data_IF_894823340001
#
_entry.id   IF_894823340001
#
_cell.length_a   1.000
_cell.length_b   1.000
_cell.length_c   1.000
_cell.angle_alpha   90.00
_cell.angle_beta   90.00
_cell.angle_gamma   90.00
#
_symmetry.space_group_name_H-M   'P 1'
#
loop_
_entity.id
_entity.type
_entity.pdbx_description
1 polymer ?
#
# COMPACT_ATOMS: atom_id res chain seq x y z
N UNK A 1 -49.60 16.87 -26.69
CA UNK A 1 -48.55 16.21 -27.07
C UNK A 1 -47.16 16.80 -25.75
N UNK A 2 -46.99 15.38 -25.24
CA UNK A 2 -45.91 15.48 -24.18
C UNK A 2 -44.72 15.51 -24.64
N UNK A 3 -43.67 16.44 -24.13
CA UNK A 3 -42.12 15.94 -24.02
C UNK A 3 -41.39 16.54 -23.16
N UNK A 4 -41.14 16.27 -21.90
CA UNK A 4 -40.21 16.23 -20.90
C UNK A 4 -39.44 15.66 -21.51
N UNK A 5 -37.94 17.16 -21.81
CA UNK A 5 -36.62 16.42 -22.39
C UNK A 5 -36.20 15.87 -20.59
N UNK A 6 -35.88 14.75 -20.52
CA UNK A 6 -35.06 14.34 -19.62
C UNK A 6 -33.94 15.00 -19.49
N UNK A 7 -33.87 15.85 -18.74
CA UNK A 7 -32.11 16.32 -18.02
C UNK A 7 -31.40 15.62 -16.97
N UNK A 8 -30.39 14.80 -18.27
CA UNK A 8 -29.94 14.09 -17.61
C UNK A 8 -29.34 14.65 -16.22
N UNK A 9 -29.78 14.56 -15.15
CA UNK A 9 -29.34 15.25 -13.81
C UNK A 9 -27.26 14.39 -13.53
N UNK A 10 -26.93 15.10 -13.91
CA UNK A 10 -25.45 15.21 -13.65
C UNK A 10 -25.34 15.18 -12.09
N UNK A 11 -25.53 14.11 -11.57
CA UNK A 11 -25.27 14.20 -10.25
C UNK A 11 -23.82 14.08 -9.56
N UNK A 12 -23.16 15.37 -9.37
CA UNK A 12 -21.99 15.24 -9.25
C UNK A 12 -21.77 14.58 -7.99
N UNK A 13 -20.99 13.38 -7.69
CA UNK A 13 -20.62 12.69 -6.43
C UNK A 13 -21.00 13.79 -5.03
N UNK A 14 -21.50 13.42 -4.40
CA UNK A 14 -21.92 14.56 -3.07
C UNK A 14 -21.28 13.78 -2.21
N UNK A 15 -20.08 14.15 -1.40
CA UNK A 15 -19.37 13.53 -0.20
C UNK A 15 -17.96 14.06 -0.08
N UNK A 16 -17.77 13.67 0.94
CA UNK A 16 -16.34 14.33 1.60
C UNK A 16 -15.39 13.48 0.73
N UNK A 17 -14.07 14.14 0.26
CA UNK A 17 -13.43 13.32 -0.39
C UNK A 17 -11.73 13.84 0.10
N UNK A 18 -11.05 12.67 0.27
CA UNK A 18 -9.80 12.50 1.07
C UNK A 18 -8.87 12.31 0.42
N UNK A 19 -7.54 13.06 0.46
CA UNK A 19 -6.82 12.47 -0.60
C UNK A 19 -5.71 11.77 -0.02
N UNK A 20 -5.45 10.51 -1.15
CA UNK A 20 -4.71 9.52 -0.43
C UNK A 20 -3.27 9.72 -0.05
N UNK A 21 -3.22 11.19 -0.72
CA UNK A 21 -1.83 11.20 -0.05
C UNK A 21 -1.67 12.04 1.47
N UNK A 22 -3.09 12.56 1.79
CA UNK A 22 -3.13 13.23 2.96
C UNK A 22 -3.24 11.99 4.05
N UNK A 23 -3.73 10.98 3.72
CA UNK A 23 -4.20 9.80 4.97
C UNK A 23 -2.80 8.87 5.04
N UNK A 24 -2.19 8.82 3.66
CA UNK A 24 -0.92 8.38 3.52
C UNK A 24 0.27 9.06 5.28
N UNK A 25 0.22 10.50 5.11
CA UNK A 25 0.75 11.41 5.75
C UNK A 25 0.22 11.23 7.54
N UNK A 26 -1.38 11.27 7.19
CA UNK A 26 -1.73 11.16 8.71
C UNK A 26 -1.28 9.79 9.30
N UNK A 27 -1.15 8.42 8.81
CA UNK A 27 -0.68 7.35 9.36
C UNK A 27 0.60 7.63 9.88
N UNK A 28 1.82 7.89 8.83
CA UNK A 28 2.97 8.19 8.66
C UNK A 28 3.13 9.35 10.08
N UNK A 29 2.57 10.21 10.71
CA UNK A 29 2.65 11.11 11.88
C UNK A 29 2.43 10.46 13.05
N UNK A 30 1.69 8.94 13.11
CA UNK A 30 2.17 7.83 14.27
C UNK A 30 3.02 7.31 14.10
N UNK A 31 4.14 7.57 13.77
CA UNK A 31 5.36 6.95 13.16
C UNK A 31 6.66 7.04 13.15
N UNK A 32 6.34 8.06 14.46
CA UNK A 32 7.98 9.06 14.60
C UNK A 32 9.76 8.46 14.76
N UNK A 33 9.14 6.91 14.96
CA UNK A 33 10.72 6.51 15.13
C UNK A 33 11.38 5.27 14.15
N UNK A 34 10.78 5.70 12.89
CA UNK A 34 10.95 4.96 11.55
C UNK A 34 11.57 3.54 11.70
N UNK A 35 12.00 2.94 12.92
CA UNK A 35 12.09 1.54 12.94
C UNK A 35 11.19 0.54 12.68
N UNK A 36 9.89 1.36 12.99
CA UNK A 36 8.32 0.54 13.45
C UNK A 36 8.36 -0.50 12.16
N UNK A 37 8.57 0.25 10.88
CA UNK A 37 8.60 0.14 9.74
C UNK A 37 9.17 -1.55 9.33
N UNK A 38 10.21 -2.02 9.90
CA UNK A 38 10.91 -3.01 10.09
C UNK A 38 10.08 -4.27 11.27
N UNK A 39 9.47 -3.86 12.00
CA UNK A 39 8.46 -4.03 12.73
C UNK A 39 7.32 -5.13 12.00
N UNK A 40 6.84 -3.62 11.53
CA UNK A 40 5.63 -4.11 10.75
C UNK A 40 5.66 -5.18 9.62
N UNK A 41 7.15 -5.06 8.81
CA UNK A 41 7.83 -6.16 7.47
C UNK A 41 7.74 -7.59 8.36
N UNK A 42 8.27 -7.94 9.92
CA UNK A 42 8.25 -9.02 10.43
C UNK A 42 7.58 -9.33 10.44
N UNK A 43 5.89 -8.54 11.56
CA UNK A 43 4.45 -9.18 11.35
C UNK A 43 4.15 -9.79 10.17
N UNK A 44 4.40 -8.91 8.94
CA UNK A 44 3.35 -9.29 7.89
C UNK A 44 4.04 -10.93 7.46
N UNK A 45 5.33 -10.87 7.96
CA UNK A 45 5.93 -12.17 7.38
C UNK A 45 5.42 -13.78 8.61
N UNK A 46 5.28 -13.30 9.55
CA UNK A 46 4.63 -13.93 10.45
C UNK A 46 3.09 -14.15 9.91
N UNK A 47 2.25 -13.12 10.38
CA UNK A 47 0.99 -13.15 9.71
C UNK A 47 0.59 -14.11 8.05
N UNK A 48 1.57 -13.84 7.64
CA UNK A 48 1.56 -15.14 6.23
C UNK A 48 1.97 -16.62 6.60
N UNK A 49 2.88 -16.66 7.96
CA UNK A 49 3.02 -17.94 7.73
C UNK A 49 4.46 -18.43 7.26
N UNK A 50 4.94 -17.05 7.24
CA UNK A 50 6.38 -17.52 6.60
C UNK A 50 7.93 -18.04 8.11
N UNK A 51 8.90 -18.50 7.65
CA UNK A 51 9.53 -19.58 8.26
C UNK A 51 10.57 -18.48 8.40
N UNK A 52 11.05 -17.87 7.33
CA UNK A 52 12.46 -17.18 7.13
C UNK A 52 12.10 -15.57 6.74
N UNK A 53 12.53 -14.39 7.09
CA UNK A 53 12.88 -13.02 6.35
C UNK A 53 13.74 -12.49 6.59
N UNK A 54 14.64 -12.13 5.39
CA UNK A 54 15.58 -11.52 5.12
C UNK A 54 15.08 -9.79 4.68
N UNK A 55 16.06 -8.85 5.54
CA UNK A 55 16.22 -7.32 5.48
C UNK A 55 17.51 -7.18 4.37
N UNK A 56 17.94 -6.62 3.05
CA UNK A 56 18.71 -6.25 2.48
C UNK A 56 19.28 -4.83 2.45
N UNK A 57 19.63 -3.72 3.02
CA UNK A 57 19.98 -2.54 2.66
C UNK A 57 21.19 -3.24 0.99
N UNK A 58 20.45 -3.02 -0.18
CA UNK A 58 21.61 -3.10 -1.19
C UNK A 58 21.76 -1.72 -1.66
N UNK A 59 23.06 -1.42 -1.63
CA UNK A 59 23.53 -0.05 -2.14
C UNK A 59 23.80 -0.13 -3.59
N UNK A 60 23.18 -0.83 -4.36
CA UNK A 60 23.38 -0.70 -6.01
C UNK A 60 22.92 0.26 -6.70
N UNK A 61 23.41 0.77 -8.56
CA UNK A 61 22.52 1.52 -8.53
C UNK A 61 22.30 0.95 -10.12
N UNK A 62 20.70 0.69 -10.40
CA UNK A 62 20.84 0.29 -11.12
C UNK A 62 20.42 1.31 -12.78
N UNK A 63 20.70 0.90 -14.26
CA UNK A 63 20.52 1.52 -15.24
C UNK A 63 19.13 2.05 -15.72
N UNK A 64 19.09 3.30 -16.53
CA UNK A 64 18.04 4.12 -16.50
C UNK A 64 17.54 4.01 -18.51
N UNK A 65 18.31 3.06 -18.80
CA UNK A 65 17.76 3.12 -20.66
C UNK A 65 16.35 1.76 -21.05
N UNK A 66 16.21 1.11 -19.81
CA UNK A 66 14.68 0.57 -20.80
C UNK A 66 13.59 0.24 -19.62
N UNK A 67 13.61 1.79 -19.00
CA UNK A 67 12.46 1.71 -18.10
C UNK A 67 11.09 2.17 -18.71
N UNK A 68 9.82 1.67 -18.41
CA UNK A 68 8.03 1.49 -18.79
C UNK A 68 7.91 3.25 -19.02
N UNK A 69 9.01 4.49 -18.15
CA UNK A 69 8.53 5.78 -18.33
C UNK A 69 10.17 6.28 -17.00
N UNK A 70 10.96 7.33 -18.17
CA UNK A 70 11.76 8.32 -17.57
C UNK A 70 11.91 8.84 -16.44
N UNK A 71 10.17 8.76 -15.71
CA UNK A 71 10.32 9.84 -14.42
C UNK A 71 10.53 8.38 -13.05
N UNK A 72 10.63 6.82 -13.84
CA UNK A 72 11.11 6.09 -13.04
C UNK A 72 12.42 6.08 -12.65
N UNK A 73 13.59 6.83 -13.42
CA UNK A 73 15.03 7.05 -13.32
C UNK A 73 15.52 7.53 -11.72
N UNK A 74 14.46 8.29 -11.02
CA UNK A 74 14.98 8.44 -9.94
C UNK A 74 15.03 7.36 -8.60
N UNK A 75 14.20 6.41 -9.24
CA UNK A 75 14.15 5.05 -7.85
C UNK A 75 15.19 3.80 -8.89
N UNK A 76 15.83 4.55 -9.82
CA UNK A 76 16.95 3.18 -9.77
C UNK A 76 18.15 2.92 -8.83
N UNK A 77 18.16 3.80 -7.60
CA UNK A 77 19.45 3.98 -6.90
C UNK A 77 19.25 3.11 -5.44
N UNK A 78 19.55 2.65 -4.43
CA UNK A 78 19.89 2.40 -3.40
C UNK A 78 18.59 2.20 -2.54
N UNK A 79 18.29 0.77 -2.06
CA UNK A 79 16.93 0.32 -1.80
C UNK A 79 16.64 -0.65 -0.33
N UNK A 80 16.40 -0.72 0.57
CA UNK A 80 15.66 -1.76 1.51
C UNK A 80 14.63 -2.37 1.29
N UNK A 81 15.60 -4.15 0.48
CA UNK A 81 15.24 -4.87 0.35
C UNK A 81 14.11 -5.72 1.44
N UNK A 82 12.67 -6.21 1.34
CA UNK A 82 12.39 -7.76 2.72
C UNK A 82 12.16 -8.78 1.76
N UNK A 83 12.11 -9.68 2.16
CA UNK A 83 11.75 -10.77 1.56
C UNK A 83 11.77 -11.61 2.44
N UNK A 84 10.13 -12.61 2.35
CA UNK A 84 10.11 -13.84 3.25
C UNK A 84 9.60 -14.69 2.25
N UNK A 85 9.92 -16.09 2.76
CA UNK A 85 9.26 -17.37 2.32
C UNK A 85 8.29 -17.75 1.65
N UNK A 86 7.05 -17.04 2.30
CA UNK A 86 5.57 -17.17 2.13
C UNK A 86 5.19 -16.48 0.20
N UNK A 87 4.18 -17.06 0.40
CA UNK A 87 3.77 -16.79 -0.88
C UNK A 87 2.11 -16.26 -1.13
N UNK A 88 2.12 -14.70 -2.16
CA UNK A 88 1.23 -14.07 -2.22
C UNK A 88 -0.51 -14.80 -2.40
N UNK A 89 -1.29 -14.72 -1.48
CA UNK A 89 -2.50 -15.35 -2.21
C UNK A 89 -3.64 -14.59 -2.96
N UNK A 90 -4.59 -14.87 -3.78
CA UNK A 90 -5.03 -13.40 -4.62
C UNK A 90 -5.48 -12.36 -3.39
N UNK A 91 -6.17 -12.77 -2.19
CA UNK A 91 -6.60 -12.00 -0.99
C UNK A 91 -5.67 -10.90 -0.53
N UNK A 92 -4.33 -11.56 -0.61
CA UNK A 92 -3.10 -10.67 -0.64
C UNK A 92 -2.81 -9.42 -1.47
N UNK A 93 -3.06 -9.77 -2.88
CA UNK A 93 -3.03 -8.51 -3.51
C UNK A 93 -4.40 -7.95 -3.90
N UNK A 94 -5.43 -8.54 -3.03
CA UNK A 94 -6.41 -7.22 -3.22
C UNK A 94 -6.36 -6.65 -2.12
N UNK A 95 -5.85 -6.68 -0.80
CA UNK A 95 -5.88 -5.68 0.15
C UNK A 95 -4.49 -4.95 0.29
N UNK A 96 -3.50 -5.46 -0.31
CA UNK A 96 -2.09 -4.71 -0.56
C UNK A 96 -2.27 -3.47 -0.99
N UNK A 97 -3.50 -3.36 -2.13
CA UNK A 97 -4.03 -2.62 -3.01
C UNK A 97 -4.78 -1.28 -2.40
N UNK A 98 -5.54 -1.68 -1.01
CA UNK A 98 -6.99 -1.06 -0.42
C UNK A 98 -5.91 -0.37 0.56
N UNK A 99 -5.41 1.00 0.86
CA UNK A 99 -4.51 1.84 1.17
C UNK A 99 -5.65 2.39 2.37
N UNK A 100 -5.93 2.08 3.67
CA UNK A 100 -6.85 2.58 4.49
C UNK A 100 -8.20 1.51 4.58
N UNK A 101 -8.15 0.74 4.25
CA UNK A 101 -9.36 -0.54 4.52
C UNK A 101 -8.87 -1.71 5.32
N UNK A 102 -8.91 -1.41 6.36
CA UNK A 102 -8.03 -2.00 7.24
C UNK A 102 -9.11 -3.38 7.67
N UNK A 103 -9.94 -4.66 6.34
CA UNK A 103 -10.35 -5.36 6.92
C UNK A 103 -10.31 -6.32 8.25
N UNK A 104 -9.18 -5.63 8.77
CA UNK A 104 -8.90 -6.49 9.90
C UNK A 104 -9.89 -6.81 11.36
N UNK A 105 -11.04 -6.40 11.31
CA UNK A 105 -11.98 -6.28 12.36
C UNK A 105 -12.40 -7.51 12.76
N UNK A 106 -12.30 -8.43 11.61
CA UNK A 106 -12.88 -9.91 12.08
C UNK A 106 -11.45 -10.53 12.29
N UNK A 107 -10.06 -10.65 12.51
CA UNK A 107 -9.33 -11.49 12.65
C UNK A 107 -8.46 -10.76 13.92
N UNK A 108 -8.67 -11.54 14.91
CA UNK A 108 -8.44 -11.51 16.10
C UNK A 108 -7.01 -11.38 16.70
N UNK A 109 -6.24 -12.69 15.71
CA UNK A 109 -4.65 -12.78 15.66
C UNK A 109 -4.01 -12.52 14.57
N UNK A 110 -4.30 -11.27 13.80
CA UNK A 110 -3.76 -10.46 12.90
C UNK A 110 -3.15 -9.02 13.70
N UNK A 111 -2.28 -8.57 14.39
CA UNK A 111 -1.92 -7.41 15.16
C UNK A 111 -1.94 -6.66 14.25
N UNK A 112 -1.48 -6.44 12.93
CA UNK A 112 -1.35 -5.41 12.34
C UNK A 112 -2.87 -4.64 12.36
N UNK A 113 -2.00 -3.08 12.74
CA UNK A 113 -3.03 -2.03 13.12
C UNK A 113 -3.89 -1.79 11.87
N UNK A 114 -3.18 -1.23 10.49
CA UNK A 114 -3.56 -0.66 9.61
C UNK A 114 -3.35 -1.62 8.32
N UNK A 115 -2.96 -3.17 7.91
CA UNK A 115 -2.94 -3.66 7.07
C UNK A 115 -4.59 -4.38 7.11
#
# INVERSE_FOLDING_TARGET
>A
MDSQGSGSLFMEDFGQKVDLTRRIREVLVNYPEGTTVLKELVQNADDAGATKICLCLDRRVHGIDSLLSESLAQWQGPALLAYNDSVFSEEDFVSISRIGDSKKQGQAWKTGRFG
#
